data_IF_028876984834
#
_entry.id   IF_028876984834
#
_cell.length_a   1.000
_cell.length_b   1.000
_cell.length_c   1.000
_cell.angle_alpha   90.00
_cell.angle_beta   90.00
_cell.angle_gamma   90.00
#
_symmetry.space_group_name_H-M   'P 1'
#
loop_
_entity.id
_entity.type
_entity.pdbx_description
1 polymer ?
#
# COMPACT_ATOMS: atom_id res chain seq x y z
N UNK A 1 12.76 -11.76 0.81
CA UNK A 1 13.20 -12.59 1.60
C UNK A 1 11.68 -12.75 2.32
N UNK A 2 10.87 -14.32 2.33
CA UNK A 2 9.86 -14.73 3.45
C UNK A 2 10.32 -15.15 4.56
N UNK A 3 10.07 -14.45 5.72
CA UNK A 3 10.80 -14.83 6.43
C UNK A 3 9.55 -16.06 7.00
N UNK A 4 9.95 -17.46 6.97
CA UNK A 4 8.75 -17.96 7.75
C UNK A 4 8.47 -18.08 8.79
N UNK A 5 7.09 -17.41 8.83
CA UNK A 5 6.13 -17.63 9.86
C UNK A 5 6.23 -18.51 11.18
N UNK A 6 6.95 -18.33 11.75
CA UNK A 6 7.14 -19.54 13.00
C UNK A 6 5.47 -18.70 13.73
N UNK A 7 4.61 -20.15 13.40
CA UNK A 7 3.96 -19.87 14.74
C UNK A 7 4.15 -20.61 16.10
N UNK A 8 3.67 -19.63 17.06
CA UNK A 8 4.38 -20.11 18.42
C UNK A 8 3.56 -20.28 18.99
N UNK A 9 3.33 -21.79 19.44
CA UNK A 9 2.57 -22.39 20.38
C UNK A 9 2.34 -21.71 21.48
N UNK A 10 1.29 -20.76 21.96
CA UNK A 10 1.26 -20.36 22.93
C UNK A 10 -0.10 -20.99 24.25
N UNK A 11 0.26 -21.93 25.48
CA UNK A 11 -0.39 -21.48 26.15
C UNK A 11 -1.04 -20.82 26.69
N UNK A 12 -2.37 -20.86 26.55
CA UNK A 12 -3.38 -19.73 27.43
C UNK A 12 -3.94 -20.50 28.38
N UNK A 13 -3.52 -21.35 29.08
CA UNK A 13 -4.36 -22.12 30.14
C UNK A 13 -3.69 -21.26 31.30
N UNK A 14 -2.55 -20.99 31.45
CA UNK A 14 -1.78 -19.94 32.42
C UNK A 14 -1.88 -18.37 32.36
N UNK A 15 -2.73 -17.58 31.39
CA UNK A 15 -2.91 -16.84 31.66
C UNK A 15 -3.83 -16.10 32.67
N UNK A 16 -3.44 -15.53 33.71
CA UNK A 16 -4.29 -14.70 34.96
C UNK A 16 -5.35 -13.61 34.24
N UNK A 17 -5.39 -13.58 33.40
CA UNK A 17 -6.65 -12.53 32.33
C UNK A 17 -7.62 -13.27 31.62
N UNK A 18 -7.32 -14.27 31.12
CA UNK A 18 -8.55 -15.32 30.93
C UNK A 18 -9.43 -16.33 31.10
N UNK A 19 -10.62 -15.91 31.43
CA UNK A 19 -11.05 -17.35 31.80
C UNK A 19 -11.80 -18.07 30.78
N UNK A 20 -11.95 -18.89 31.49
CA UNK A 20 -12.73 -20.59 30.50
C UNK A 20 -14.12 -20.43 30.44
N UNK A 21 -14.99 -20.08 29.66
CA UNK A 21 -16.04 -20.28 29.70
C UNK A 21 -16.40 -21.49 28.60
N UNK A 22 -16.57 -23.04 29.45
CA UNK A 22 -17.32 -24.31 28.47
C UNK A 22 -18.61 -23.76 27.85
N UNK A 23 -18.35 -23.62 26.56
CA UNK A 23 -19.72 -23.99 25.76
C UNK A 23 -19.41 -24.62 24.58
N UNK A 24 -20.71 -25.76 24.32
CA UNK A 24 -20.25 -26.81 23.22
C UNK A 24 -21.49 -26.53 21.85
N UNK A 25 -20.84 -25.47 21.07
CA UNK A 25 -21.29 -26.01 19.55
C UNK A 25 -21.52 -27.27 19.17
N UNK A 26 -22.90 -27.52 18.52
CA UNK A 26 -23.15 -28.58 17.49
C UNK A 26 -23.16 -28.23 16.58
N UNK A 27 -22.61 -29.14 15.42
CA UNK A 27 -22.86 -29.01 14.15
C UNK A 27 -24.34 -29.30 13.54
N UNK A 28 -24.42 -28.80 12.63
CA UNK A 28 -25.67 -28.49 11.88
C UNK A 28 -25.72 -30.14 11.13
N UNK A 29 -26.40 -30.94 10.69
CA UNK A 29 -26.69 -31.98 10.14
C UNK A 29 -25.33 -31.74 8.50
N UNK A 30 -25.85 -30.79 7.80
CA UNK A 30 -25.61 -30.25 6.52
C UNK A 30 -23.32 -29.82 7.24
N UNK A 31 -23.08 -30.09 8.47
CA UNK A 31 -21.72 -29.60 8.97
C UNK A 31 -21.33 -28.19 8.23
N UNK A 32 -22.35 -27.14 8.05
CA UNK A 32 -22.06 -25.78 7.55
C UNK A 32 -22.58 -24.77 8.98
N UNK A 33 -23.32 -25.05 9.63
CA UNK A 33 -23.91 -24.73 10.64
C UNK A 33 -23.19 -24.76 12.07
N UNK A 34 -22.55 -24.15 12.88
CA UNK A 34 -22.51 -24.34 14.18
C UNK A 34 -23.18 -23.51 15.21
N UNK A 35 -24.16 -24.35 15.89
CA UNK A 35 -25.71 -24.07 16.83
C UNK A 35 -24.99 -23.87 18.36
N UNK A 36 -25.79 -23.58 18.72
CA UNK A 36 -25.20 -23.05 20.31
C UNK A 36 -26.46 -23.72 20.95
N UNK A 37 -26.85 -24.23 22.46
CA UNK A 37 -27.97 -24.47 23.04
C UNK A 37 -28.56 -23.40 23.97
N UNK A 38 -29.68 -22.95 24.09
CA UNK A 38 -30.31 -22.03 24.68
C UNK A 38 -29.80 -21.65 26.02
N UNK A 39 -28.90 -22.67 27.29
CA UNK A 39 -28.34 -22.90 28.12
C UNK A 39 -26.75 -22.30 27.65
N UNK A 40 -26.29 -22.79 26.61
CA UNK A 40 -24.56 -22.30 26.30
C UNK A 40 -25.08 -20.64 26.25
N UNK A 41 -26.14 -20.18 25.38
CA UNK A 41 -26.76 -18.84 24.95
C UNK A 41 -27.03 -18.05 26.68
N UNK A 42 -27.73 -18.09 27.59
CA UNK A 42 -27.76 -17.87 28.11
C UNK A 42 -26.80 -17.57 29.82
N UNK A 43 -25.63 -18.93 29.18
CA UNK A 43 -23.84 -18.44 29.68
C UNK A 43 -23.37 -17.17 29.63
N UNK A 44 -23.46 -17.02 28.24
CA UNK A 44 -23.05 -16.13 27.38
C UNK A 44 -22.99 -15.07 27.85
N UNK A 45 -24.76 -14.60 27.42
CA UNK A 45 -25.50 -13.41 27.77
C UNK A 45 -25.31 -12.96 29.11
N UNK A 46 -25.24 -13.71 30.52
CA UNK A 46 -24.91 -13.93 31.87
C UNK A 46 -23.72 -13.08 31.85
N UNK A 47 -22.43 -13.48 31.15
CA UNK A 47 -21.21 -12.85 31.64
C UNK A 47 -21.05 -11.70 30.87
N UNK A 48 -21.85 -11.34 30.06
CA UNK A 48 -22.14 -9.68 29.79
C UNK A 48 -21.03 -9.32 29.23
N UNK A 49 -20.95 -10.08 27.91
CA UNK A 49 -19.76 -9.16 26.97
C UNK A 49 -19.62 -8.46 26.54
N UNK A 50 -18.58 -7.42 26.21
CA UNK A 50 -19.24 -5.86 25.23
C UNK A 50 -19.45 -6.87 23.65
N UNK A 51 -18.33 -7.83 23.71
CA UNK A 51 -18.49 -8.21 22.42
C UNK A 51 -17.58 -9.38 21.92
N UNK A 52 -18.20 -10.23 21.22
CA UNK A 52 -17.73 -11.79 20.63
C UNK A 52 -16.71 -11.72 19.31
N UNK A 53 -15.15 -12.53 19.75
CA UNK A 53 -14.68 -11.93 18.53
C UNK A 53 -14.63 -13.91 17.95
N UNK A 54 -14.58 -14.46 16.70
CA UNK A 54 -14.76 -15.59 16.22
C UNK A 54 -13.80 -15.90 15.65
N UNK A 55 -13.16 -17.14 16.15
CA UNK A 55 -11.89 -17.68 14.98
C UNK A 55 -12.48 -18.88 15.47
N UNK A 56 -12.11 -19.43 13.99
CA UNK A 56 -12.54 -20.85 13.71
C UNK A 56 -13.48 -21.21 13.16
N UNK A 57 -13.86 -22.54 12.62
CA UNK A 57 -14.72 -23.17 11.41
C UNK A 57 -15.94 -23.19 11.70
N UNK A 58 -17.19 -23.31 10.99
CA UNK A 58 -18.48 -23.13 10.50
C UNK A 58 -19.15 -21.74 10.48
N UNK A 59 -20.08 -22.06 10.51
CA UNK A 59 -20.75 -20.40 10.22
C UNK A 59 -22.00 -20.61 11.36
N UNK A 60 -21.45 -18.85 12.33
CA UNK A 60 -22.58 -19.16 13.13
C UNK A 60 -23.93 -18.60 12.95
N UNK A 61 -25.03 -19.14 13.49
CA UNK A 61 -26.45 -18.55 13.11
C UNK A 61 -27.10 -18.32 14.31
N UNK A 62 -28.64 -17.82 14.21
CA UNK A 62 -29.47 -17.58 15.54
C UNK A 62 -29.09 -17.11 16.61
N UNK A 63 -29.54 -16.95 17.89
CA UNK A 63 -28.99 -16.13 19.14
C UNK A 63 -27.61 -15.85 19.84
N UNK A 64 -27.03 -16.48 19.00
CA UNK A 64 -25.17 -16.71 19.47
C UNK A 64 -24.87 -14.97 18.77
N UNK A 65 -25.43 -14.74 17.63
CA UNK A 65 -25.29 -13.48 17.29
C UNK A 65 -25.52 -12.32 17.85
N UNK A 66 -26.90 -11.97 18.47
CA UNK A 66 -26.88 -10.90 19.39
C UNK A 66 -26.76 -11.55 21.09
N UNK A 67 -26.05 -12.37 21.45
CA UNK A 67 -25.35 -12.79 22.93
C UNK A 67 -24.09 -11.71 23.28
N UNK A 68 -24.07 -10.85 22.58
CA UNK A 68 -23.14 -9.62 23.67
C UNK A 68 -23.38 -8.29 23.03
N UNK A 69 -23.25 -7.18 23.90
CA UNK A 69 -23.59 -5.86 23.51
C UNK A 69 -23.82 -5.41 21.97
N UNK A 70 -22.12 -5.51 21.65
CA UNK A 70 -21.49 -5.17 20.32
C UNK A 70 -21.81 -5.94 18.95
N UNK A 71 -22.36 -7.33 19.68
CA UNK A 71 -22.59 -8.53 18.68
C UNK A 71 -21.51 -9.62 18.42
N UNK A 72 -21.16 -10.28 17.57
CA UNK A 72 -19.87 -10.92 16.93
C UNK A 72 -19.55 -10.36 15.95
N UNK A 73 -18.31 -10.51 16.29
CA UNK A 73 -17.24 -10.16 15.10
C UNK A 73 -16.07 -11.02 14.67
N UNK A 74 -16.17 -11.14 12.88
CA UNK A 74 -15.38 -11.91 12.85
C UNK A 74 -14.50 -11.58 11.41
N UNK A 75 -13.59 -12.70 11.54
CA UNK A 75 -12.94 -12.11 9.89
C UNK A 75 -13.23 -12.87 8.57
N UNK A 76 -13.19 -12.54 7.28
CA UNK A 76 -13.32 -13.08 6.31
C UNK A 76 -12.41 -12.59 5.19
N UNK A 77 -11.44 -13.38 5.31
CA UNK A 77 -10.29 -13.33 4.20
C UNK A 77 -10.41 -13.75 2.48
N UNK A 78 -11.14 -12.63 2.70
CA UNK A 78 -11.65 -12.57 1.06
C UNK A 78 -11.90 -10.70 0.72
N UNK A 79 -11.86 -10.41 -0.53
CA UNK A 79 -12.68 -9.15 -0.97
C UNK A 79 -13.93 -10.00 -1.13
N UNK A 80 -15.10 -9.87 -0.37
CA UNK A 80 -16.45 -10.21 -0.62
C UNK A 80 -17.20 -9.62 -1.71
N UNK A 81 -16.42 -8.38 -2.52
CA UNK A 81 -16.91 -8.24 -3.66
C UNK A 81 -16.18 -8.67 -4.82
N UNK A 82 -15.37 -9.67 -4.68
CA UNK A 82 -14.50 -9.79 -5.76
C UNK A 82 -14.46 -11.44 -5.99
N UNK A 83 -14.15 -11.47 -4.36
CA UNK A 83 -13.52 -13.70 -4.56
C UNK A 83 -14.69 -13.97 -3.44
N UNK A 84 -15.55 -14.82 -3.54
CA UNK A 84 -16.20 -15.64 -1.70
C UNK A 84 -15.90 -16.70 -2.21
N UNK A 85 -15.64 -17.63 -0.71
CA UNK A 85 -15.53 -18.95 -0.58
C UNK A 85 -13.70 -18.88 -0.56
N UNK A 86 -13.91 -20.27 -0.28
CA UNK A 86 -12.26 -20.99 0.14
C UNK A 86 -11.40 -21.30 -0.61
N UNK A 87 -10.19 -21.93 -0.63
CA UNK A 87 -9.80 -21.35 0.46
C UNK A 87 -8.95 -20.27 0.18
N UNK A 88 -8.99 -19.30 1.16
CA UNK A 88 -8.43 -17.99 1.29
C UNK A 88 -7.27 -17.79 0.30
N UNK A 89 -7.37 -16.22 -0.18
CA UNK A 89 -6.26 -15.99 -0.70
C UNK A 89 -5.61 -16.56 -2.34
N UNK A 90 -6.60 -18.17 -2.58
CA UNK A 90 -6.06 -19.06 -3.37
C UNK A 90 -6.67 -18.83 -5.12
N UNK A 91 -7.77 -18.09 -4.97
CA UNK A 91 -8.33 -17.95 -5.89
C UNK A 91 -7.73 -16.30 -6.61
N UNK A 92 -7.32 -15.63 -6.09
CA UNK A 92 -6.61 -14.52 -6.34
C UNK A 92 -5.41 -14.71 -7.31
N UNK A 93 -4.97 -15.35 -6.60
CA UNK A 93 -3.50 -16.31 -7.05
C UNK A 93 -3.90 -16.81 -8.56
N UNK A 94 -4.78 -17.49 -8.19
CA UNK A 94 -4.95 -18.82 -9.63
C UNK A 94 -5.68 -17.73 -10.73
N UNK A 95 -6.83 -17.03 -9.99
CA UNK A 95 -7.49 -15.72 -11.30
C UNK A 95 -6.49 -14.69 -12.00
N UNK A 96 -5.08 -14.64 -11.52
CA UNK A 96 -4.38 -13.32 -11.21
C UNK A 96 -4.46 -11.85 -10.64
N UNK A 97 -5.96 -11.91 -10.18
CA UNK A 97 -6.08 -10.39 -9.36
C UNK A 97 -5.16 -9.90 -8.84
N UNK A 98 -4.81 -8.96 -8.99
CA UNK A 98 -4.38 -7.86 -8.93
C UNK A 98 -3.74 -7.50 -7.38
N UNK A 99 -5.07 -7.58 -6.77
CA UNK A 99 -5.18 -7.40 -5.46
C UNK A 99 -5.79 -8.89 -4.24
N UNK A 100 -5.12 -8.80 -3.09
CA UNK A 100 -6.25 -9.97 -1.93
C UNK A 100 -7.10 -9.29 -0.63
N UNK A 101 -8.19 -9.41 -0.78
CA UNK A 101 -8.56 -8.78 0.05
C UNK A 101 -9.21 -9.20 1.51
N UNK A 102 -9.14 -8.68 2.72
CA UNK A 102 -9.99 -9.19 4.08
C UNK A 102 -10.65 -8.29 4.00
N UNK A 103 -11.61 -8.95 4.94
CA UNK A 103 -12.59 -7.98 5.97
C UNK A 103 -12.66 -8.08 7.23
N UNK A 104 -13.25 -7.80 8.51
CA UNK A 104 -13.61 -7.61 9.81
C UNK A 104 -14.67 -7.04 9.34
N UNK A 105 -16.08 -7.97 9.92
CA UNK A 105 -16.97 -7.60 10.30
C UNK A 105 -17.92 -8.12 11.19
N UNK A 106 -18.97 -7.23 11.39
CA UNK A 106 -20.06 -7.72 12.60
C UNK A 106 -20.70 -8.63 11.70
N UNK A 107 -21.08 -10.06 11.98
CA UNK A 107 -21.97 -11.47 11.37
C UNK A 107 -23.14 -10.75 12.21
N UNK A 108 -23.90 -11.16 10.85
CA UNK A 108 -25.34 -11.32 10.88
C UNK A 108 -25.87 -13.11 10.13
N UNK A 109 -27.14 -12.79 9.95
CA UNK A 109 -27.91 -14.37 9.68
C UNK A 109 -27.21 -14.37 8.21
N UNK A 110 -26.67 -13.71 7.46
CA UNK A 110 -26.81 -13.61 5.80
C UNK A 110 -25.53 -14.36 5.92
N UNK A 111 -25.39 -15.21 4.95
CA UNK A 111 -23.75 -15.66 4.81
C UNK A 111 -23.04 -14.86 3.86
N UNK A 112 -21.91 -14.58 4.45
CA UNK A 112 -20.61 -13.08 3.99
C UNK A 112 -21.66 -12.02 3.43
N UNK A 113 -22.76 -12.00 4.45
CA UNK A 113 -23.52 -10.52 4.82
C UNK A 113 -23.52 -9.73 5.47
N UNK A 114 -22.31 -9.82 5.91
CA UNK A 114 -21.88 -9.31 7.72
C UNK A 114 -21.58 -7.69 7.75
N UNK A 115 -22.09 -6.39 8.27
CA UNK A 115 -21.53 -5.50 8.38
C UNK A 115 -20.14 -5.29 8.40
N UNK A 116 -19.66 -4.72 7.44
CA UNK A 116 -17.95 -4.86 7.41
C UNK A 116 -17.55 -3.40 8.16
N UNK A 117 -16.98 -3.45 8.97
CA UNK A 117 -16.03 -2.49 9.83
C UNK A 117 -14.72 -1.92 9.32
N UNK A 118 -14.08 -3.28 9.14
CA UNK A 118 -12.60 -2.90 8.41
C UNK A 118 -12.58 -3.68 7.37
N UNK A 119 -12.39 -3.27 6.22
CA UNK A 119 -11.66 -3.84 4.49
C UNK A 119 -9.95 -3.03 4.47
N UNK A 120 -9.42 -4.27 3.76
CA UNK A 120 -7.92 -3.92 3.54
C UNK A 120 -7.63 -5.03 2.31
N UNK A 121 -7.15 -3.95 1.48
CA UNK A 121 -6.54 -5.23 -0.07
C UNK A 121 -5.32 -5.23 -0.07
N UNK A 122 -4.60 -6.14 -0.37
CA UNK A 122 -3.11 -6.30 0.03
C UNK A 122 -2.92 -6.55 -2.15
N UNK A 123 -1.41 -5.72 -2.43
CA UNK A 123 -0.78 -6.65 -3.59
C UNK A 123 -0.91 -8.62 -3.16
N UNK A 124 -1.41 -9.11 -4.43
CA UNK A 124 -1.36 -10.31 -4.50
C UNK A 124 -0.11 -11.34 -5.07
N UNK A 125 0.26 -11.66 -3.68
CA UNK A 125 1.39 -12.36 -3.90
C UNK A 125 1.24 -13.98 -4.63
N UNK A 126 2.68 -13.92 -5.82
CA UNK A 126 2.01 -15.14 -6.66
C UNK A 126 1.93 -16.35 -5.93
N UNK A 127 2.21 -17.18 -4.70
CA UNK A 127 2.32 -17.91 -4.27
C UNK A 127 1.38 -18.40 -2.91
N UNK A 128 0.09 -19.03 -3.46
CA UNK A 128 -0.75 -19.33 -2.42
C UNK A 128 -0.73 -18.89 -0.92
N UNK A 129 -0.06 -20.26 -0.66
CA UNK A 129 0.99 -20.08 1.12
C UNK A 129 1.40 -18.54 1.66
N UNK A 130 2.06 -17.57 0.28
CA UNK A 130 2.15 -16.64 1.26
C UNK A 130 1.06 -15.40 1.03
N UNK A 131 0.59 -15.77 -0.09
CA UNK A 131 -0.83 -14.47 -0.08
C UNK A 131 -1.59 -15.04 0.65
N UNK A 132 -1.97 -16.15 1.49
CA UNK A 132 -2.74 -16.67 2.40
C UNK A 132 -2.11 -15.78 3.83
N UNK A 133 -0.45 -16.20 3.94
CA UNK A 133 0.12 -15.54 5.20
C UNK A 133 -0.12 -14.63 5.55
N UNK A 134 0.09 -13.16 4.37
CA UNK A 134 -0.08 -11.97 4.79
C UNK A 134 -1.36 -11.77 4.77
N UNK A 135 -2.57 -12.37 4.07
CA UNK A 135 -3.93 -11.77 4.69
C UNK A 135 -4.20 -12.01 6.09
N UNK A 136 -4.05 -13.10 6.52
CA UNK A 136 -4.06 -13.82 8.11
C UNK A 136 -3.44 -12.50 9.02
N UNK A 137 -1.88 -12.28 8.38
CA UNK A 137 -1.16 -11.53 9.60
C UNK A 137 -1.44 -9.77 9.83
N UNK A 138 -2.23 -9.63 8.22
CA UNK A 138 -2.39 -8.25 8.26
C UNK A 138 -3.78 -8.02 8.72
N UNK A 139 -4.87 -8.54 8.80
CA UNK A 139 -6.53 -9.03 9.42
C UNK A 139 -6.30 -8.84 10.53
N UNK A 140 -5.18 -9.97 11.46
CA UNK A 140 -5.00 -9.72 12.59
C UNK A 140 -4.85 -8.17 13.52
N UNK A 141 -3.65 -7.87 12.77
CA UNK A 141 -3.31 -6.37 13.16
C UNK A 141 -4.24 -5.27 12.72
N UNK A 142 -5.15 -5.58 12.26
CA UNK A 142 -6.38 -4.33 12.07
C UNK A 142 -7.57 -4.90 12.85
N UNK A 143 -7.61 -5.85 13.22
CA UNK A 143 -8.54 -5.62 14.48
C UNK A 143 -7.85 -5.64 15.91
N UNK A 144 -6.82 -5.92 16.20
CA UNK A 144 -6.42 -5.30 17.13
C UNK A 144 -6.92 -3.69 17.49
N UNK A 145 -5.93 -3.33 16.34
CA UNK A 145 -6.61 -1.53 16.29
C UNK A 145 -7.90 -1.44 16.23
N UNK A 146 -8.91 -2.05 15.32
CA UNK A 146 -10.40 -2.33 15.59
C UNK A 146 -10.66 -2.14 17.17
N UNK A 147 -10.09 -3.47 17.73
CA UNK A 147 -10.69 -3.40 19.09
C UNK A 147 -10.60 -2.64 20.15
N UNK A 148 -8.76 -2.21 19.50
CA UNK A 148 -8.87 -0.75 20.68
C UNK A 148 -9.84 0.55 20.33
N UNK A 149 -10.09 0.95 19.32
CA UNK A 149 -10.93 2.08 18.82
C UNK A 149 -12.22 1.74 19.81
N UNK A 150 -12.98 0.14 19.34
CA UNK A 150 -14.24 -0.13 20.30
C UNK A 150 -14.38 0.07 22.26
N UNK A 151 -13.08 -0.34 22.20
CA UNK A 151 -12.76 0.07 23.90
C UNK A 151 -12.70 1.48 24.78
N UNK A 152 -11.94 2.49 23.27
CA UNK A 152 -12.11 3.85 23.98
C UNK A 152 -13.74 4.56 23.69
N UNK A 153 -13.97 4.27 22.69
CA UNK A 153 -15.05 4.95 22.04
C UNK A 153 -16.33 4.06 22.57
N UNK A 154 -16.21 2.85 23.01
CA UNK A 154 -17.20 2.21 23.69
C UNK A 154 -18.66 1.65 22.72
N UNK A 155 -18.36 1.94 21.23
CA UNK A 155 -19.26 1.79 20.15
C UNK A 155 -18.47 0.98 18.96
N UNK A 156 -18.87 0.42 18.13
CA UNK A 156 -19.04 0.01 16.90
C UNK A 156 -18.27 1.45 15.55
N UNK A 157 -17.43 1.24 14.66
CA UNK A 157 -17.04 1.81 13.78
C UNK A 157 -18.68 1.84 12.91
N UNK A 158 -18.44 3.11 11.95
CA UNK A 158 -19.56 3.55 11.23
C UNK A 158 -19.59 1.93 9.88
N UNK A 159 -20.15 1.19 9.62
CA UNK A 159 -20.03 0.03 8.92
C UNK A 159 -20.13 0.50 7.13
N UNK A 160 -19.10 -0.15 6.40
CA UNK A 160 -19.24 0.27 5.08
C UNK A 160 -20.96 0.11 4.37
N UNK A 161 -21.40 0.89 3.22
CA UNK A 161 -22.79 1.14 3.08
C UNK A 161 -22.78 -0.27 2.42
N UNK A 162 -24.51 -0.54 2.14
CA UNK A 162 -24.78 -1.60 1.86
C UNK A 162 -24.24 -2.16 0.41
N UNK A 163 -23.61 -3.41 -0.05
CA UNK A 163 -23.57 -3.29 -1.60
C UNK A 163 -23.61 -4.78 -2.63
N UNK A 164 -24.58 -4.91 -2.87
CA UNK A 164 -24.92 -6.06 -3.71
C UNK A 164 -23.78 -6.71 -4.54
N UNK A 165 -23.65 -7.78 -4.32
CA UNK A 165 -22.81 -9.02 -5.32
C UNK A 165 -22.98 -9.92 -5.72
N UNK A 166 -23.06 -9.84 -7.06
CA UNK A 166 -23.24 -11.10 -7.56
C UNK A 166 -22.65 -12.88 -8.07
N UNK A 167 -21.62 -12.47 -7.12
CA UNK A 167 -20.63 -13.05 -7.43
C UNK A 167 -21.05 -14.56 -6.89
N UNK A 168 -20.49 -15.93 -7.23
CA UNK A 168 -20.90 -17.64 -7.06
C UNK A 168 -19.25 -17.84 -6.11
N UNK A 169 -19.93 -18.61 -5.24
CA UNK A 169 -19.15 -18.90 -3.87
C UNK A 169 -18.10 -20.09 -4.94
N UNK A 170 -16.80 -19.98 -4.79
CA UNK A 170 -15.97 -20.59 -5.04
C UNK A 170 -15.50 -21.51 -4.14
N UNK A 171 -15.64 -22.77 -4.39
CA UNK A 171 -14.98 -24.07 -3.93
C UNK A 171 -13.72 -24.78 -5.22
N UNK A 172 -12.91 -25.73 -4.49
CA UNK A 172 -11.60 -26.35 -5.03
C UNK A 172 -13.13 -27.85 -4.96
N UNK A 173 -13.57 -28.22 -6.37
CA UNK A 173 -14.53 -28.74 -6.53
C UNK A 173 -13.67 -30.10 -6.85
N UNK A 174 -12.27 -29.83 -8.18
CA UNK A 174 -11.75 -31.14 -8.45
C UNK A 174 -9.86 -31.03 -8.37
N UNK A 175 -9.45 -32.23 -8.49
CA UNK A 175 -7.96 -32.04 -8.55
C UNK A 175 -7.23 -31.26 -9.88
N UNK A 176 -8.16 -30.96 -11.10
CA UNK A 176 -8.21 -30.33 -12.16
C UNK A 176 -7.56 -28.65 -11.85
N UNK A 177 -8.25 -28.11 -10.90
CA UNK A 177 -8.24 -26.65 -10.49
C UNK A 177 -6.52 -26.42 -9.92
N UNK A 178 -6.33 -27.81 -8.73
CA UNK A 178 -4.86 -27.66 -8.25
C UNK A 178 -3.71 -27.78 -9.43
N UNK A 179 -3.99 -28.57 -10.31
CA UNK A 179 -2.68 -28.81 -11.63
C UNK A 179 -3.09 -27.41 -12.09
N UNK A 180 -3.66 -26.90 -12.92
CA UNK A 180 -3.71 -25.82 -12.81
C UNK A 180 -3.44 -24.89 -12.31
N UNK A 181 -3.69 -24.92 -11.19
CA UNK A 181 -2.72 -23.63 -10.20
C UNK A 181 -0.87 -24.03 -10.14
N UNK A 182 -0.73 -25.42 -10.08
CA UNK A 182 0.46 -25.68 -9.90
C UNK A 182 1.52 -25.54 -11.48
N UNK A 183 0.38 -25.77 -12.61
CA UNK A 183 0.86 -25.09 -14.07
C UNK A 183 1.27 -23.72 -14.21
N UNK A 184 0.36 -22.87 -13.55
CA UNK A 184 0.03 -21.48 -14.00
C UNK A 184 1.24 -21.20 -12.41
N UNK A 185 1.26 -21.69 -11.64
CA UNK A 185 2.22 -20.90 -10.71
C UNK A 185 3.57 -21.30 -10.44
N UNK A 186 4.07 -22.59 -10.37
CA UNK A 186 4.83 -23.38 -10.36
C UNK A 186 5.91 -23.32 -11.29
N UNK A 187 5.60 -23.91 -12.47
CA UNK A 187 5.78 -24.66 -13.90
C UNK A 187 6.52 -23.19 -14.28
N UNK A 188 6.23 -22.01 -14.39
CA UNK A 188 6.83 -20.37 -14.91
C UNK A 188 8.12 -20.25 -13.71
N UNK A 189 8.10 -20.10 -12.68
CA UNK A 189 9.10 -20.38 -11.68
C UNK A 189 10.36 -21.19 -11.85
N UNK A 190 9.81 -22.51 -12.02
CA UNK A 190 10.85 -23.61 -12.24
C UNK A 190 11.39 -23.46 -13.35
N UNK A 191 10.80 -23.27 -14.79
CA UNK A 191 11.82 -22.82 -15.70
C UNK A 191 12.36 -21.67 -15.63
N UNK A 192 12.24 -20.63 -15.24
CA UNK A 192 12.59 -19.11 -15.03
C UNK A 192 14.21 -19.87 -14.26
N UNK A 193 14.14 -20.33 -12.89
CA UNK A 193 14.91 -20.55 -12.63
C UNK A 193 16.41 -21.96 -13.15
N UNK A 194 15.61 -22.16 -13.81
CA UNK A 194 16.85 -23.18 -14.82
C UNK A 194 17.37 -21.84 -15.30
N UNK A 195 16.55 -21.04 -16.41
CA UNK A 195 17.23 -20.28 -17.01
C UNK A 195 18.07 -19.17 -16.51
N UNK A 196 17.98 -18.93 -15.58
CA UNK A 196 18.58 -18.50 -14.05
C UNK A 196 19.92 -18.55 -13.78
N UNK A 197 20.29 -20.31 -13.87
CA UNK A 197 21.30 -21.15 -13.62
C UNK A 197 22.65 -20.92 -15.35
N UNK A 198 22.22 -19.88 -16.07
CA UNK A 198 22.72 -19.96 -17.66
C UNK A 198 23.07 -19.03 -17.65
N UNK A 199 21.60 -18.06 -17.43
CA UNK A 199 21.88 -16.65 -18.12
C UNK A 199 21.52 -15.60 -17.22
N UNK A 200 22.21 -14.32 -17.44
CA UNK A 200 22.09 -13.34 -15.88
C UNK A 200 20.66 -13.26 -15.80
N UNK A 201 20.55 -12.89 -14.74
CA UNK A 201 18.87 -12.80 -14.36
C UNK A 201 18.04 -12.12 -14.24
N UNK A 202 16.94 -12.23 -14.87
CA UNK A 202 15.93 -10.65 -15.40
C UNK A 202 15.95 -9.84 -14.41
N UNK A 203 16.21 -8.66 -14.32
CA UNK A 203 15.99 -7.20 -13.54
C UNK A 203 15.34 -6.41 -14.03
N UNK A 204 14.55 -5.54 -13.07
CA UNK A 204 13.59 -4.49 -13.83
C UNK A 204 14.34 -3.54 -13.67
N UNK A 205 14.43 -2.66 -14.29
CA UNK A 205 15.66 -1.57 -14.48
C UNK A 205 14.89 -0.66 -14.94
N UNK A 206 14.45 0.71 -14.09
CA UNK A 206 13.92 2.07 -13.86
C UNK A 206 14.84 2.79 -15.05
N UNK A 207 14.29 3.76 -15.84
CA UNK A 207 14.44 4.52 -16.55
C UNK A 207 14.02 6.06 -16.40
N UNK A 208 13.95 7.17 -16.68
CA UNK A 208 13.28 8.57 -16.36
C UNK A 208 13.58 8.72 -17.85
N UNK A 209 12.13 9.24 -18.24
CA UNK A 209 11.72 10.35 -19.32
C UNK A 209 10.79 11.56 -18.75
N UNK A 210 11.33 12.84 -19.81
CA UNK A 210 10.80 13.69 -19.46
C UNK A 210 10.31 15.07 -20.57
N UNK A 211 9.18 15.84 -20.81
CA UNK A 211 8.62 16.75 -21.88
C UNK A 211 8.55 18.03 -21.41
N UNK A 212 9.13 18.90 -22.11
CA UNK A 212 8.85 20.24 -21.81
C UNK A 212 7.76 20.68 -22.50
N UNK A 213 6.42 21.93 -21.91
CA UNK A 213 5.07 21.68 -22.46
C UNK A 213 5.25 23.28 -21.86
N UNK A 214 4.34 23.68 -22.92
CA UNK A 214 3.63 25.29 -22.51
C UNK A 214 2.32 24.54 -21.86
N UNK A 215 1.30 23.73 -22.20
CA UNK A 215 0.43 23.24 -21.19
C UNK A 215 0.69 21.97 -21.14
N UNK A 216 0.15 21.25 -19.96
CA UNK A 216 0.52 19.74 -19.59
C UNK A 216 0.16 18.71 -20.61
N UNK A 217 1.10 18.07 -21.01
CA UNK A 217 0.86 17.37 -22.09
C UNK A 217 0.89 15.64 -21.86
N UNK A 218 -0.20 15.06 -21.96
CA UNK A 218 -0.71 13.90 -22.04
C UNK A 218 0.21 12.84 -22.79
N UNK A 219 0.95 12.96 -23.85
CA UNK A 219 1.19 12.14 -24.50
C UNK A 219 2.84 11.36 -24.39
N UNK A 220 2.76 10.50 -23.43
CA UNK A 220 3.74 10.04 -22.91
C UNK A 220 4.58 9.40 -23.52
N UNK A 221 4.51 9.08 -24.88
CA UNK A 221 5.26 8.54 -25.59
C UNK A 221 6.11 9.28 -26.49
N UNK A 222 6.11 10.43 -26.42
CA UNK A 222 6.59 11.83 -26.63
C UNK A 222 7.77 12.17 -26.14
N UNK A 223 7.46 11.54 -24.89
CA UNK A 223 8.87 12.25 -23.94
C UNK A 223 10.34 11.13 -24.29
N UNK A 224 10.97 12.24 -23.95
CA UNK A 224 12.53 11.91 -24.31
C UNK A 224 13.65 11.10 -23.14
N UNK A 225 13.85 9.91 -23.44
CA UNK A 225 14.19 9.05 -22.34
C UNK A 225 15.42 9.77 -22.36
N UNK A 226 16.05 9.88 -20.68
CA UNK A 226 17.32 10.06 -20.09
C UNK A 226 18.01 8.63 -20.01
N UNK A 227 18.95 8.61 -20.69
CA UNK A 227 19.58 7.17 -20.83
C UNK A 227 20.82 7.00 -19.11
N UNK A 228 20.57 5.70 -18.27
CA UNK A 228 20.86 5.51 -17.38
C UNK A 228 22.60 5.36 -17.26
N UNK A 229 22.92 6.14 -16.56
CA UNK A 229 24.39 5.67 -16.29
C UNK A 229 24.75 4.40 -16.17
N UNK A 230 26.36 4.16 -16.45
CA UNK A 230 26.79 2.53 -16.18
C UNK A 230 26.67 1.91 -14.80
N UNK A 231 25.57 0.89 -14.45
CA UNK A 231 25.92 0.16 -12.87
C UNK A 231 24.86 1.32 -12.53
N UNK A 232 24.18 1.80 -12.84
CA UNK A 232 22.73 2.74 -12.14
C UNK A 232 21.62 2.44 -12.93
N UNK A 233 20.44 2.65 -12.04
CA UNK A 233 19.50 3.54 -12.71
C UNK A 233 18.45 4.38 -12.01
N UNK A 234 17.89 5.11 -12.77
CA UNK A 234 17.26 6.37 -12.45
C UNK A 234 15.21 6.25 -12.14
N UNK A 235 15.10 6.71 -11.27
CA UNK A 235 13.84 6.19 -10.97
C UNK A 235 12.90 7.52 -10.47
N UNK A 236 11.68 7.23 -10.16
CA UNK A 236 10.70 8.70 -8.84
C UNK A 236 11.58 9.93 -8.99
N UNK A 237 10.82 10.12 -10.61
CA UNK A 237 11.34 12.10 -10.85
C UNK A 237 10.42 12.62 -10.32
N UNK A 238 11.28 13.97 -9.42
CA UNK A 238 10.40 14.79 -9.24
C UNK A 238 10.71 16.70 -10.09
N UNK A 239 10.04 17.19 -10.53
CA UNK A 239 10.35 18.29 -11.36
C UNK A 239 10.14 19.29 -10.29
N UNK A 240 11.31 20.53 -10.24
CA UNK A 240 11.54 21.86 -9.93
C UNK A 240 12.14 22.71 -11.01
N UNK A 241 11.01 24.50 -11.06
CA UNK A 241 11.76 25.11 -11.53
C UNK A 241 12.32 26.17 -10.64
N UNK A 242 13.78 26.14 -11.12
CA UNK A 242 14.70 27.37 -9.98
C UNK A 242 15.08 28.24 -10.99
N UNK A 243 14.80 29.96 -11.24
CA UNK A 243 15.24 30.60 -12.13
C UNK A 243 14.36 30.57 -13.32
N UNK A 244 15.23 30.88 -14.79
CA UNK A 244 14.86 30.22 -15.84
C UNK A 244 15.05 28.76 -16.37
N UNK A 245 15.93 27.84 -15.62
CA UNK A 245 16.00 26.40 -15.45
C UNK A 245 14.84 25.32 -15.07
N UNK A 246 14.55 24.03 -15.92
CA UNK A 246 13.95 23.43 -14.95
C UNK A 246 15.09 22.05 -14.68
N UNK A 247 14.40 21.56 -13.70
CA UNK A 247 14.93 20.38 -13.25
C UNK A 247 13.97 19.15 -12.82
N UNK A 248 14.80 17.91 -12.77
CA UNK A 248 14.46 16.54 -12.09
C UNK A 248 15.51 16.28 -10.94
N UNK A 249 14.82 15.80 -10.13
CA UNK A 249 15.53 15.17 -8.89
C UNK A 249 14.98 13.33 -9.35
N UNK A 250 15.81 13.17 -8.98
CA UNK A 250 15.76 11.57 -9.12
C UNK A 250 16.28 10.60 -7.97
N UNK A 251 15.77 9.61 -7.70
CA UNK A 251 16.29 8.45 -7.02
C UNK A 251 17.55 8.01 -8.56
N UNK A 252 18.56 7.89 -8.22
CA UNK A 252 20.02 7.43 -8.30
C UNK A 252 20.25 6.07 -8.03
N UNK A 253 20.34 5.12 -8.28
CA UNK A 253 20.16 3.26 -7.66
C UNK A 253 21.67 2.72 -8.16
N UNK A 254 22.45 2.63 -7.36
CA UNK A 254 23.46 2.35 -7.45
C UNK A 254 23.91 0.13 -7.45
N UNK A 255 23.92 -0.27 -8.23
CA UNK A 255 24.22 -1.61 -8.10
C UNK A 255 24.98 -2.54 -7.14
N UNK A 256 26.66 -1.17 -6.96
CA UNK A 256 27.52 -1.72 -6.54
C UNK A 256 27.65 -1.79 -4.86
N UNK A 257 26.26 -1.27 -4.28
CA UNK A 257 26.12 -1.23 -2.89
C UNK A 257 24.64 -1.46 -2.70
N UNK A 258 23.74 -1.55 -3.76
CA UNK A 258 22.62 -1.57 -3.90
C UNK A 258 21.85 -0.87 -2.88
N UNK A 259 22.47 0.47 -3.41
CA UNK A 259 21.70 2.09 -2.35
C UNK A 259 21.51 3.09 -3.52
N UNK A 260 19.84 3.98 -3.28
CA UNK A 260 19.71 5.00 -3.86
C UNK A 260 20.16 6.32 -3.27
N UNK A 261 20.60 6.72 -3.47
CA UNK A 261 20.68 8.46 -3.66
C UNK A 261 20.34 9.23 -4.45
N UNK A 262 19.94 10.51 -3.66
CA UNK A 262 19.17 11.47 -4.61
C UNK A 262 20.35 12.24 -5.71
N UNK A 263 19.73 12.39 -6.98
CA UNK A 263 21.02 13.21 -7.98
C UNK A 263 19.47 14.51 -9.13
N UNK A 264 20.79 14.88 -9.68
CA UNK A 264 19.64 15.78 -10.46
C UNK A 264 20.43 16.08 -11.78
N UNK A 265 19.19 16.35 -12.36
CA UNK A 265 19.28 16.72 -14.21
C UNK A 265 18.80 18.39 -14.38
N UNK A 266 19.74 18.74 -14.59
CA UNK A 266 19.39 20.16 -15.54
C UNK A 266 18.03 19.78 -16.89
N UNK A 267 17.54 20.08 -16.93
CA UNK A 267 16.86 21.11 -18.32
C UNK A 267 17.00 22.20 -19.15
N UNK A 268 17.46 22.10 -20.27
CA UNK A 268 17.65 23.88 -20.66
C UNK A 268 18.14 23.42 -22.67
N UNK A 269 17.23 24.14 -22.96
CA UNK A 269 16.83 24.46 -24.62
C UNK A 269 16.94 22.83 -25.15
N UNK A 270 15.62 22.34 -24.14
CA UNK A 270 15.51 20.46 -24.80
C UNK A 270 16.87 19.61 -24.35
N UNK A 271 17.45 19.96 -23.89
CA UNK A 271 18.72 19.01 -23.82
C UNK A 271 18.91 18.68 -21.91
N UNK A 272 19.83 17.98 -21.70
CA UNK A 272 19.35 17.28 -20.02
C UNK A 272 21.44 17.42 -19.98
N UNK A 273 21.45 17.89 -18.99
CA UNK A 273 22.73 17.60 -18.17
C UNK A 273 22.60 16.96 -16.87
N UNK A 274 23.34 15.83 -16.69
CA UNK A 274 23.10 15.29 -15.15
C UNK A 274 24.85 15.76 -14.41
N UNK A 275 23.91 16.68 -13.26
CA UNK A 275 25.04 16.76 -12.69
C UNK A 275 25.46 16.47 -11.62
N UNK A 276 24.39 15.08 -11.17
CA UNK A 276 25.72 14.07 -10.44
C UNK A 276 24.65 14.28 -9.20
N UNK A 277 24.99 13.31 -8.14
CA UNK A 277 24.43 12.99 -6.47
C UNK A 277 24.84 14.13 -5.62
N UNK A 278 23.24 14.60 -5.15
CA UNK A 278 23.96 15.80 -4.16
C UNK A 278 23.43 15.74 -3.21
N UNK A 279 22.79 14.63 -2.56
CA UNK A 279 22.16 13.72 -1.13
C UNK A 279 23.03 12.36 -1.39
N UNK A 280 23.77 12.24 -0.21
CA UNK A 280 23.58 10.72 0.43
C UNK A 280 23.34 10.41 1.80
N UNK A 281 23.30 9.59 2.31
CA UNK A 281 22.84 8.82 3.60
C UNK A 281 23.70 7.19 3.27
N UNK A 282 24.15 6.98 4.40
CA UNK A 282 24.50 5.78 5.01
C UNK A 282 23.38 4.95 4.93
N UNK A 283 22.14 5.20 4.39
CA UNK A 283 21.20 4.09 3.69
C UNK A 283 20.45 4.24 2.43
N UNK A 284 19.59 3.66 2.48
CA UNK A 284 18.90 4.02 0.99
C UNK A 284 17.91 5.10 1.03
N UNK A 285 18.09 6.11 -0.01
CA UNK A 285 17.05 7.01 -0.37
C UNK A 285 16.44 7.01 -1.80
N UNK A 286 15.07 7.23 -1.65
CA UNK A 286 14.60 7.25 -3.47
C UNK A 286 13.62 8.20 -2.77
N UNK A 287 12.45 8.45 -4.29
CA UNK A 287 11.21 9.51 -3.94
C UNK A 287 11.39 11.03 -3.20
N UNK A 288 12.11 11.62 -4.24
CA UNK A 288 12.56 13.05 -3.52
C UNK A 288 11.81 14.29 -3.82
N UNK A 289 10.45 14.21 -2.96
CA UNK A 289 9.76 15.23 -3.08
C UNK A 289 10.21 16.74 -2.44
N UNK A 290 10.34 17.03 -3.37
CA UNK A 290 11.10 18.59 -3.69
C UNK A 290 9.61 19.81 -3.73
N UNK A 291 9.80 20.98 -2.82
CA UNK A 291 8.87 22.31 -3.09
C UNK A 291 9.80 22.85 -2.16
N UNK A 292 9.09 24.67 -2.28
CA UNK A 292 9.21 25.61 -2.18
C UNK A 292 8.10 26.03 -0.82
N UNK A 293 8.88 26.99 0.03
CA UNK A 293 7.87 26.90 1.06
C UNK A 293 8.74 28.90 1.52
N UNK A 294 8.07 29.94 2.22
CA UNK A 294 8.75 31.13 2.65
C UNK A 294 9.70 31.25 2.20
N UNK A 295 10.33 31.65 0.22
CA UNK A 295 11.36 31.76 -0.13
C UNK A 295 12.77 30.52 -0.23
N UNK A 296 12.04 29.76 0.50
CA UNK A 296 13.49 28.38 0.73
C UNK A 296 12.99 27.05 -0.04
N UNK A 297 14.22 26.15 0.15
CA UNK A 297 13.88 24.94 -0.84
C UNK A 297 13.82 23.80 -0.22
N UNK A 298 13.26 22.97 -0.09
CA UNK A 298 12.76 21.85 0.90
C UNK A 298 13.03 20.59 -0.23
N UNK A 299 13.56 19.36 0.49
CA UNK A 299 13.36 17.85 0.05
C UNK A 299 12.86 16.99 0.91
N UNK A 300 11.82 16.21 0.97
CA UNK A 300 11.82 14.89 1.27
C UNK A 300 12.13 13.41 0.63
N UNK A 301 13.45 12.99 1.01
CA UNK A 301 13.22 12.04 0.57
C UNK A 301 12.65 10.49 1.05
N UNK A 302 12.50 9.92 0.89
CA UNK A 302 11.94 8.22 1.41
C UNK A 302 13.32 7.73 2.06
N UNK A 303 13.48 8.21 3.55
CA UNK A 303 14.09 7.29 4.66
C UNK A 303 13.72 6.72 5.25
N UNK A 304 12.67 5.89 4.92
CA UNK A 304 11.75 4.38 5.53
C UNK A 304 12.82 3.22 6.18
N UNK A 305 14.21 3.14 6.25
CA UNK A 305 14.88 2.26 6.10
C UNK A 305 15.62 2.64 7.50
N UNK A 306 16.01 4.07 7.42
CA UNK A 306 16.08 4.47 9.12
C UNK A 306 14.72 5.03 10.25
N UNK A 307 13.89 4.71 9.21
CA UNK A 307 12.44 4.52 10.22
C UNK A 307 12.26 6.33 10.46
N UNK A 308 12.18 6.94 9.85
CA UNK A 308 11.90 7.97 10.00
C UNK A 308 11.60 8.98 9.17
N UNK A 309 10.84 10.00 9.07
CA UNK A 309 10.81 11.20 7.82
C UNK A 309 11.36 12.27 8.22
N UNK A 310 12.09 12.72 6.92
CA UNK A 310 13.55 13.81 7.07
C UNK A 310 12.71 14.72 6.16
N UNK A 311 13.08 15.65 6.72
CA UNK A 311 13.12 17.24 5.94
C UNK A 311 14.33 17.69 5.66
N UNK A 312 15.04 17.87 4.66
CA UNK A 312 16.25 18.74 4.23
C UNK A 312 15.99 19.95 3.91
N UNK A 313 16.79 20.97 3.89
CA UNK A 313 16.25 22.16 3.65
C UNK A 313 17.51 22.50 2.53
N UNK A 314 17.71 22.96 1.46
CA UNK A 314 18.77 23.56 0.18
C UNK A 314 19.27 24.59 1.21
N UNK A 315 20.81 24.36 1.22
CA UNK A 315 21.60 26.08 1.42
C UNK A 315 21.99 26.56 0.39
N UNK A 316 22.35 25.87 -0.83
CA UNK A 316 22.63 26.24 -2.40
C UNK A 316 22.43 25.56 -3.12
N UNK A 317 21.60 26.12 -4.24
CA UNK A 317 20.77 25.20 -5.37
C UNK A 317 21.37 24.72 -6.34
N UNK A 318 21.83 23.94 -6.75
CA UNK A 318 20.77 22.72 -6.30
C UNK A 318 21.59 21.38 -5.76
N UNK A 319 22.73 21.54 -5.21
CA UNK A 319 23.56 20.47 -5.02
C UNK A 319 24.51 21.03 -3.63
N UNK A 320 23.52 21.55 -2.58
CA UNK A 320 24.21 21.23 -1.32
C UNK A 320 23.37 21.41 -0.22
N UNK A 321 22.42 20.24 0.38
CA UNK A 321 21.51 19.68 1.33
C UNK A 321 21.58 19.59 2.66
N UNK A 322 21.31 20.07 3.27
CA UNK A 322 21.30 19.50 5.25
C UNK A 322 19.80 19.33 5.48
N UNK A 323 20.30 18.56 6.87
CA UNK A 323 18.93 17.75 7.16
C UNK A 323 18.43 19.12 8.24
N UNK A 324 17.66 19.83 7.84
CA UNK A 324 16.44 20.60 8.98
C UNK A 324 15.96 20.28 10.35
N UNK A 325 14.86 18.80 9.95
CA UNK A 325 14.13 18.69 10.68
C UNK A 325 13.57 16.76 10.55
N UNK A 326 13.48 16.20 12.03
CA UNK A 326 12.91 15.17 11.62
C UNK A 326 11.52 15.10 11.81
N UNK A 327 10.42 15.06 10.73
CA UNK A 327 9.25 15.22 11.02
C UNK A 327 8.61 14.36 11.77
N UNK A 328 9.12 12.62 11.16
CA UNK A 328 8.46 11.73 12.57
C UNK A 328 9.28 11.20 12.45
N UNK A 329 9.68 10.28 13.67
CA UNK A 329 10.39 9.41 14.28
C UNK A 329 9.68 7.78 14.44
N UNK A 330 10.67 7.05 14.55
CA UNK A 330 10.13 5.13 14.58
C UNK A 330 9.26 5.14 13.74
N UNK A 331 9.00 5.44 12.77
CA UNK A 331 7.62 5.16 11.44
C UNK A 331 8.29 4.66 10.45
N UNK A 332 7.85 3.39 9.75
CA UNK A 332 8.53 2.72 8.53
C UNK A 332 7.46 3.18 7.65
N UNK A 333 8.17 4.90 6.92
CA UNK A 333 7.31 5.16 5.81
C UNK A 333 8.27 5.26 4.46
N UNK A 334 6.98 5.09 3.66
CA UNK A 334 7.44 5.54 1.94
C UNK A 334 6.70 6.41 1.51
N UNK A 335 7.50 7.04 0.65
CA UNK A 335 6.87 8.22 -0.77
C UNK A 335 5.87 9.14 0.14
N UNK A 336 6.75 10.21 0.86
CA UNK A 336 6.15 11.00 2.18
C UNK A 336 5.89 12.53 0.78
N UNK A 337 5.11 13.12 0.71
CA UNK A 337 4.21 14.25 0.38
C UNK A 337 3.78 15.18 1.25
N UNK A 338 4.45 16.61 1.39
CA UNK A 338 3.37 17.59 1.88
C UNK A 338 3.13 19.24 0.93
N UNK A 339 1.83 19.19 1.53
CA UNK A 339 1.70 20.58 0.97
C UNK A 339 0.73 21.56 1.82
N UNK A 340 0.52 22.58 1.51
CA UNK A 340 0.08 23.81 2.68
C UNK A 340 -1.23 24.27 1.67
N UNK A 341 -2.55 24.22 2.75
CA UNK A 341 -4.05 24.39 2.30
C UNK A 341 -4.70 24.53 3.27
N UNK A 342 -5.27 25.68 3.43
CA UNK A 342 -6.93 26.02 4.64
C UNK A 342 -5.76 26.79 5.67
N UNK A 343 -4.29 26.79 5.52
CA UNK A 343 -3.46 27.34 6.95
C UNK A 343 -3.28 26.19 7.61
N UNK A 344 -2.90 25.08 7.05
CA UNK A 344 -2.58 23.71 7.69
C UNK A 344 -1.30 23.07 6.38
N UNK A 345 -0.39 22.27 6.82
CA UNK A 345 0.64 21.26 6.46
C UNK A 345 -0.21 20.39 6.15
N UNK A 346 -0.34 19.07 5.63
CA UNK A 346 -0.92 17.53 5.33
C UNK A 346 -0.03 17.40 4.46
N UNK A 347 0.33 16.05 5.35
CA UNK A 347 1.18 14.83 4.57
C UNK A 347 0.58 13.68 4.75
N UNK A 348 0.78 13.53 3.16
CA UNK A 348 0.49 12.04 2.90
C UNK A 348 1.68 11.56 2.77
N UNK A 349 1.72 9.82 3.32
CA UNK A 349 2.35 9.02 3.44
C UNK A 349 1.84 7.73 3.37
N UNK A 350 2.55 6.68 2.84
CA UNK A 350 2.70 5.43 3.16
C UNK A 350 3.40 4.80 4.09
N UNK A 351 2.59 3.96 5.11
CA UNK A 351 3.06 3.75 6.74
C UNK A 351 3.26 1.99 6.41
N UNK A 352 3.76 1.20 6.65
CA UNK A 352 3.58 0.09 7.01
C UNK A 352 3.51 0.14 8.67
N UNK A 353 2.48 -0.25 8.90
CA UNK A 353 1.83 0.00 10.31
C UNK A 353 1.83 -1.92 11.05
N UNK A 354 2.32 -3.05 10.18
CA UNK A 354 2.48 -4.22 10.80
C UNK A 354 3.89 -4.75 10.29
N UNK A 355 4.47 -5.87 10.76
CA UNK A 355 5.39 -6.47 10.86
C UNK A 355 5.68 -6.98 9.28
N UNK A 356 4.75 -6.59 8.17
CA UNK A 356 5.44 -7.37 6.89
C UNK A 356 6.15 -6.88 6.13
N UNK A 357 5.75 -5.66 6.38
CA UNK A 357 7.40 -4.65 5.71
C UNK A 357 6.18 -4.04 4.19
N UNK A 358 4.92 -4.03 4.45
CA UNK A 358 3.91 -3.49 3.32
C UNK A 358 3.92 -1.90 3.11
N UNK A 359 4.84 -1.53 2.26
CA UNK A 359 4.31 -0.34 2.41
C UNK A 359 2.73 0.35 0.90
N UNK A 360 2.38 -0.66 0.26
CA UNK A 360 2.07 -0.49 -1.07
C UNK A 360 0.21 -0.31 -0.74
N UNK A 361 -0.08 -0.56 0.66
CA UNK A 361 -1.67 -1.05 0.84
C UNK A 361 -2.32 0.26 1.48
N UNK A 362 -1.31 0.80 2.38
CA UNK A 362 -2.05 1.85 3.38
C UNK A 362 -1.61 3.04 3.00
N UNK A 363 -2.35 4.37 2.83
CA UNK A 363 -2.47 5.42 3.01
C UNK A 363 -2.66 6.47 3.48
N UNK A 364 -1.74 7.02 4.73
CA UNK A 364 -1.94 7.71 5.78
C UNK A 364 -1.61 9.32 5.92
N UNK A 365 -2.79 9.76 6.25
CA UNK A 365 -2.64 11.35 6.30
C UNK A 365 -2.53 11.94 7.46
N UNK A 366 -1.75 12.79 7.76
CA UNK A 366 -1.33 13.58 8.93
C UNK A 366 -1.51 15.55 8.52
N UNK A 367 -2.10 15.94 9.93
CA UNK A 367 -2.02 17.21 9.72
C UNK A 367 -1.15 17.69 10.57
N UNK A 368 -0.30 19.28 10.64
CA UNK A 368 0.17 20.25 11.24
C UNK A 368 -0.06 21.36 10.76
N UNK A 369 0.23 22.47 12.07
CA UNK A 369 -0.12 23.96 11.90
C UNK A 369 0.99 24.56 11.55
N UNK A 370 2.32 23.50 11.22
CA UNK A 370 3.92 24.07 10.88
C UNK A 370 4.54 23.02 10.40
N UNK A 371 5.38 23.16 9.41
CA UNK A 371 6.00 22.07 8.47
C UNK A 371 7.16 21.43 9.42
N UNK A 372 7.88 22.68 10.36
CA UNK A 372 8.76 22.07 10.89
C UNK A 372 8.16 21.13 12.17
N UNK A 373 7.10 20.97 12.81
CA UNK A 373 7.08 20.22 13.53
C UNK A 373 6.97 18.91 13.56
N UNK A 374 7.68 18.30 14.93
CA UNK A 374 7.74 16.58 15.35
C UNK A 374 6.26 16.06 15.66
N UNK A 375 5.63 16.80 15.69
CA UNK A 375 3.67 16.67 16.33
C UNK A 375 2.99 16.53 15.11
N UNK A 376 2.82 15.61 14.29
CA UNK A 376 1.97 15.60 12.77
C UNK A 376 1.00 14.68 13.94
N UNK A 377 -0.54 15.12 13.17
CA UNK A 377 -1.75 14.76 13.97
C UNK A 377 -2.13 13.58 13.22
N UNK A 378 -2.90 12.57 13.03
CA UNK A 378 -3.37 11.93 12.02
C UNK A 378 -4.45 13.01 11.74
N UNK A 379 -5.60 12.49 10.65
CA UNK A 379 -7.16 13.13 10.63
C UNK A 379 -8.24 12.81 11.45
N UNK A 380 -9.04 12.91 11.75
CA UNK A 380 -10.19 12.72 12.78
C UNK A 380 -10.81 11.05 12.57
N UNK A 381 -11.08 11.26 10.96
CA UNK A 381 -11.84 9.94 10.50
C UNK A 381 -10.91 8.65 10.20
N UNK A 382 -9.49 9.06 11.04
CA UNK A 382 -8.61 8.05 11.44
C UNK A 382 -7.88 7.72 10.13
N UNK A 383 -6.18 6.78 10.34
CA UNK A 383 -5.74 6.10 9.06
C UNK A 383 -5.97 4.70 9.24
N UNK A 384 -5.13 4.00 8.33
CA UNK A 384 -5.46 4.28 6.53
C UNK A 384 -6.71 5.19 6.14
N UNK A 385 -6.17 6.43 5.47
CA UNK A 385 -7.45 7.04 4.63
C UNK A 385 -7.86 6.01 3.60
N UNK A 386 -6.84 5.35 2.94
CA UNK A 386 -7.37 4.38 1.69
C UNK A 386 -6.41 2.87 2.65
N UNK A 387 -7.12 2.03 2.18
CA UNK A 387 -6.44 0.54 2.33
C UNK A 387 -6.99 -0.35 1.10
N UNK A 388 -6.17 0.03 0.13
CA UNK A 388 -5.56 -0.48 -1.14
C UNK A 388 -4.46 -0.46 -1.94
N UNK A 389 -4.19 -1.73 -1.79
CA UNK A 389 -3.10 -1.78 -2.92
C UNK A 389 -2.77 -1.39 -4.40
N UNK A 390 -3.87 -0.93 -5.03
CA UNK A 390 -4.02 -0.39 -6.44
C UNK A 390 -4.45 1.17 -6.16
N UNK A 391 -4.41 1.57 -4.91
CA UNK A 391 -4.59 3.04 -4.60
C UNK A 391 -3.77 3.98 -3.94
N UNK A 392 -3.36 3.28 -2.57
CA UNK A 392 -2.58 3.54 -1.07
C UNK A 392 -0.97 4.19 -1.61
N UNK A 393 -0.48 3.87 -2.59
CA UNK A 393 0.86 3.96 -2.99
C UNK A 393 1.22 5.25 -3.90
N UNK A 394 2.13 6.10 -2.75
CA UNK A 394 2.24 7.72 -3.55
C UNK A 394 2.96 7.41 -5.09
N UNK A 395 3.04 8.10 -5.76
CA UNK A 395 3.64 7.85 -7.16
C UNK A 395 4.26 9.32 -7.74
N UNK A 396 3.49 10.44 -6.68
CA UNK A 396 3.57 11.94 -7.18
C UNK A 396 2.67 12.97 -6.98
N UNK A 397 2.90 14.26 -6.85
CA UNK A 397 1.83 15.20 -6.47
C UNK A 397 1.99 16.37 -7.69
N UNK A 398 1.10 17.11 -8.01
CA UNK A 398 0.81 18.11 -9.18
C UNK A 398 -0.21 18.88 -8.89
N UNK A 399 0.01 19.93 -9.43
CA UNK A 399 -1.23 21.30 -9.74
C UNK A 399 -1.17 21.40 -10.97
N UNK A 400 -3.12 21.72 -10.65
CA UNK A 400 -3.06 22.25 -12.13
C UNK A 400 -4.54 22.79 -12.18
N UNK A 401 -4.71 24.59 -12.73
CA UNK A 401 -5.63 24.44 -12.31
C UNK A 401 -6.33 24.84 -11.21
N UNK A 402 -5.92 25.00 -10.42
CA UNK A 402 -6.23 24.90 -8.73
C UNK A 402 -6.59 23.85 -8.31
N UNK A 403 -6.50 22.66 -9.02
CA UNK A 403 -6.58 21.51 -8.58
C UNK A 403 -5.76 20.74 -8.04
N UNK A 404 -5.55 19.89 -7.37
CA UNK A 404 -4.87 19.20 -6.77
C UNK A 404 -4.55 17.71 -7.09
N UNK A 405 -3.74 16.92 -7.50
CA UNK A 405 -3.61 15.68 -8.29
C UNK A 405 -2.43 14.94 -7.46
N UNK A 406 -3.22 13.63 -7.26
CA UNK A 406 -2.20 12.46 -6.29
C UNK A 406 -2.04 11.41 -7.65
N UNK A 407 -0.63 11.27 -7.69
CA UNK A 407 -0.46 9.90 -8.22
C UNK A 407 -0.80 8.72 -7.64
N UNK A 408 -0.74 7.89 -7.42
CA UNK A 408 -0.73 6.52 -6.81
C UNK A 408 -0.22 5.43 -7.88
N UNK A 409 0.97 5.02 -7.22
CA UNK A 409 1.22 3.78 -8.08
C UNK A 409 0.29 2.36 -7.99
N UNK A 410 0.06 1.12 -9.25
CA UNK A 410 -0.81 0.34 -8.80
C UNK A 410 -0.05 -1.03 -9.11
N UNK A 411 -0.34 -1.57 -8.77
CA UNK A 411 0.52 -2.76 -8.46
C UNK A 411 -0.54 -3.98 -9.14
N UNK A 412 0.25 -5.14 -9.43
CA UNK A 412 -0.20 -5.93 -9.89
C UNK A 412 0.40 -7.50 -9.21
N UNK A 413 -0.65 -8.58 -9.55
CA UNK A 413 0.04 -9.86 -8.75
C UNK A 413 1.75 -9.81 -8.83
N UNK A 414 2.36 -10.27 -7.67
CA UNK A 414 4.17 -9.92 -7.59
C UNK A 414 4.41 -8.88 -8.71
N UNK A 415 3.70 -7.78 -8.72
CA UNK A 415 4.19 -6.59 -10.08
C UNK A 415 4.14 -5.49 -9.06
N UNK A 416 5.32 -5.18 -9.05
CA UNK A 416 5.53 -3.30 -8.58
C UNK A 416 5.51 -2.68 -9.53
N UNK A 417 4.46 -1.44 -9.40
CA UNK A 417 4.46 -0.60 -10.17
C UNK A 417 4.14 -0.68 -11.86
N UNK A 418 2.86 -1.60 -11.61
CA UNK A 418 2.32 -1.97 -13.25
C UNK A 418 2.13 -0.43 -13.99
N UNK A 419 0.96 -0.08 -12.89
CA UNK A 419 0.46 1.27 -13.78
C UNK A 419 0.20 2.45 -12.69
N UNK A 420 0.22 3.55 -12.86
CA UNK A 420 -0.34 4.41 -12.07
C UNK A 420 -1.57 5.19 -12.27
N UNK A 421 -2.30 5.46 -11.21
CA UNK A 421 -3.44 6.07 -10.95
C UNK A 421 -3.15 7.97 -11.40
N UNK A 422 -4.12 8.41 -12.13
CA UNK A 422 -3.91 10.26 -11.36
C UNK A 422 -5.67 10.14 -10.67
N UNK A 423 -5.18 11.18 -9.32
CA UNK A 423 -6.40 11.09 -8.85
C UNK A 423 -6.71 12.73 -8.65
N UNK A 424 -7.91 13.06 -8.57
CA UNK A 424 -7.83 14.27 -7.82
C UNK A 424 -8.85 14.64 -6.81
N UNK A 425 -8.07 14.79 -5.79
CA UNK A 425 -8.32 15.48 -4.13
C UNK A 425 -9.39 16.12 -4.39
N UNK A 426 -10.43 15.42 -4.02
CA UNK A 426 -12.09 16.11 -3.57
C UNK A 426 -12.21 16.80 -2.54
N UNK A 427 -11.34 16.29 -1.14
CA UNK A 427 -11.42 16.82 0.22
C UNK A 427 -10.36 16.65 0.73
N UNK A 428 -9.70 17.40 1.53
CA UNK A 428 -8.50 17.04 2.61
C UNK A 428 -9.09 18.40 3.71
N UNK A 429 -9.22 18.01 4.53
CA UNK A 429 -9.26 18.62 6.18
C UNK A 429 -8.44 17.76 6.89
N UNK A 430 -8.71 17.84 8.54
CA UNK A 430 -8.46 17.92 9.34
C UNK A 430 -9.34 16.83 9.70
N UNK A 431 -10.17 16.14 9.44
CA UNK A 431 -11.33 15.57 9.70
C UNK A 431 -11.53 14.68 9.02
N UNK A 432 -11.19 14.64 7.30
CA UNK A 432 -11.53 13.94 6.33
C UNK A 432 -10.56 14.11 5.02
N UNK A 433 -10.42 12.88 4.45
CA UNK A 433 -9.82 12.87 2.69
C UNK A 433 -10.54 12.02 2.30
N UNK A 434 -10.73 12.45 0.84
CA UNK A 434 -11.10 11.77 -0.56
C UNK A 434 -11.02 12.39 -1.30
N UNK A 435 -11.05 11.24 -2.18
CA UNK A 435 -10.42 11.66 -4.01
C UNK A 435 -10.83 10.67 -5.17
N UNK A 436 -11.02 11.11 -6.08
CA UNK A 436 -11.58 10.03 -7.25
C UNK A 436 -10.57 10.41 -8.50
N UNK A 437 -10.25 8.97 -9.21
CA UNK A 437 -9.33 8.27 -9.68
C UNK A 437 -10.56 9.02 -11.32
N UNK A 438 -9.34 9.83 -11.77
CA UNK A 438 -9.51 10.53 -13.22
C UNK A 438 -8.90 9.91 -14.28
N UNK A 439 -7.56 9.41 -13.96
CA UNK A 439 -7.18 8.70 -15.15
C UNK A 439 -6.63 7.70 -14.68
N UNK A 440 -5.95 6.66 -15.76
CA UNK A 440 -4.87 5.44 -15.07
C UNK A 440 -4.08 5.12 -16.41
N UNK A 441 -2.72 5.27 -16.26
CA UNK A 441 -1.59 5.03 -17.17
C UNK A 441 -1.06 3.91 -17.22
N UNK A 442 -1.11 2.93 -18.39
CA UNK A 442 -0.56 1.57 -18.72
C UNK A 442 0.75 1.73 -18.79
N UNK A 443 1.68 0.86 -18.60
CA UNK A 443 3.06 1.09 -19.28
C UNK A 443 3.10 0.30 -20.44
N UNK A 444 2.39 0.91 -21.19
CA UNK A 444 2.53 0.54 -22.61
C UNK A 444 2.74 1.67 -23.61
N UNK A 445 2.98 3.01 -23.01
CA UNK A 445 3.37 4.34 -23.90
C UNK A 445 4.90 4.32 -24.75
N UNK A 446 5.67 2.87 -24.23
CA UNK A 446 6.90 2.90 -25.29
C UNK A 446 7.17 1.44 -25.40
N UNK A 447 8.01 1.06 -26.73
CA UNK A 447 8.41 -0.20 -26.63
C UNK A 447 8.74 -0.90 -25.51
N UNK A 448 8.30 -2.05 -25.41
CA UNK A 448 9.19 -3.07 -24.29
C UNK A 448 9.39 -2.58 -23.01
N UNK A 449 8.54 -1.72 -22.52
CA UNK A 449 8.09 -1.79 -21.33
C UNK A 449 7.33 -2.63 -20.10
N UNK A 450 7.61 -2.81 -19.07
CA UNK A 450 6.81 -3.45 -17.98
C UNK A 450 5.81 -3.31 -16.82
N UNK A 451 6.78 -1.95 -16.54
CA UNK A 451 6.19 -0.72 -15.51
C UNK A 451 6.08 0.37 -15.87
N UNK A 452 5.68 1.22 -14.70
CA UNK A 452 5.87 2.95 -14.42
C UNK A 452 4.76 3.23 -13.55
N UNK A 453 5.67 4.17 -12.04
CA UNK A 453 4.74 4.51 -10.85
C UNK A 453 5.19 5.48 -10.85
N UNK A 454 5.84 6.66 -10.80
CA UNK A 454 5.76 7.91 -10.83
C UNK A 454 5.63 9.16 -11.79
N UNK A 455 5.00 9.86 -11.55
CA UNK A 455 4.98 10.97 -12.47
C UNK A 455 4.71 12.45 -11.83
N UNK A 456 5.61 13.20 -12.12
CA UNK A 456 5.92 14.65 -11.70
C UNK A 456 5.54 15.84 -12.83
N UNK A 457 5.12 17.39 -12.60
CA UNK A 457 4.52 18.09 -13.79
C UNK A 457 4.68 19.26 -12.88
N UNK A 458 5.36 20.51 -13.69
CA UNK A 458 5.08 22.09 -13.39
C UNK A 458 4.20 22.47 -14.78
N UNK A 459 4.19 23.99 -15.06
CA UNK A 459 3.94 24.45 -16.10
C UNK A 459 4.64 24.10 -16.97
N UNK A 460 5.86 24.14 -17.05
CA UNK A 460 7.22 23.83 -18.21
C UNK A 460 7.45 22.30 -18.54
N UNK A 461 7.41 21.76 -17.18
CA UNK A 461 8.08 20.34 -17.45
C UNK A 461 7.18 19.00 -16.87
N UNK A 462 6.70 18.31 -17.97
CA UNK A 462 6.73 16.87 -16.84
C UNK A 462 7.95 15.88 -17.21
N UNK A 463 8.00 14.92 -15.84
CA UNK A 463 8.87 13.63 -16.18
C UNK A 463 8.24 12.33 -15.53
N UNK A 464 8.05 11.38 -15.74
CA UNK A 464 7.65 9.96 -15.97
C UNK A 464 8.70 8.88 -15.74
N UNK A 465 8.58 7.86 -14.81
CA UNK A 465 9.52 7.04 -14.60
C UNK A 465 8.71 5.63 -15.61
N UNK A 466 9.72 4.47 -15.96
CA UNK A 466 9.23 3.40 -16.28
C UNK A 466 10.31 2.23 -16.34
N UNK A 467 9.93 1.08 -16.75
CA UNK A 467 10.60 0.44 -16.16
C UNK A 467 10.79 -1.36 -17.35
N UNK A 468 12.01 -1.57 -17.78
CA UNK A 468 12.17 -2.85 -19.05
C UNK A 468 12.71 -3.64 -18.42
N UNK A 469 12.06 -4.94 -18.10
CA UNK A 469 12.84 -6.30 -18.06
C UNK A 469 14.62 -6.24 -19.09
N UNK A 470 15.56 -6.55 -17.97
CA UNK A 470 16.73 -6.88 -18.67
C UNK A 470 17.52 -7.59 -17.88
N UNK A 471 18.42 -8.55 -18.60
CA UNK A 471 19.41 -9.63 -18.56
C UNK A 471 20.89 -8.80 -18.10
N UNK A 472 21.58 -9.04 -16.80
CA UNK A 472 22.10 -8.15 -16.56
C UNK A 472 22.71 -9.28 -15.13
N UNK A 473 24.39 -9.41 -15.49
CA UNK A 473 25.37 -9.47 -14.52
C UNK A 473 25.33 -8.44 -13.51
N UNK A 474 24.72 -8.28 -12.24
CA UNK A 474 25.10 -7.18 -11.23
C UNK A 474 26.97 -7.28 -11.14
N UNK A 475 27.31 -6.20 -11.92
CA UNK A 475 28.16 -5.58 -11.91
C UNK A 475 28.41 -4.51 -12.20
#
# INVERSE_FOLDING_TARGET
>A
MILPLKLKKIDLKNNKNLEFLPVVGKWSKSRKFLEFTNEDIAQIVKSDFDCLIRFGSGILKGEILNSSNLGVISFHHGDNRVNRGGPCGFWEVLNEEPSSGFVIQKLNNELDGGEVLVRGNLMTLGMWHTNKAQLIEKSKFFLIQLLKKISEEKKLPTSEDVRFHGNKLYKIESSKIMFEYVFKNYLPRFINKLFDLVLPPKITRWSVAYAKHNNFSKSLWRYHEIPNPKGRFLADPFVFRYGDCDYIFVEDFFYSDNKGRISVIKIENEQYEFLGVILEENFHLSFPFIFSHNNEIYMIPESGKNKDIRLYKCQKFPDTWVLDEILMSNVSAADTMVFFQNKKWFMLTNICSSSLGDHQSELHVFVSEDLKSNNWKPITSGNPVIFDSLRSRNGGLFFHKGITYRINQIHGKDHYGKSFGINKINKISEHEYSEERVSEVNANFKKGIVSTHGFSANHHLAAVDFARLSRSWRK
#
